data_IF_301713969528
#
_entry.id   IF_301713969528
#
_cell.length_a   1.000
_cell.length_b   1.000
_cell.length_c   1.000
_cell.angle_alpha   90.00
_cell.angle_beta   90.00
_cell.angle_gamma   90.00
#
_symmetry.space_group_name_H-M   'P 1'
#
loop_
_entity.id
_entity.type
_entity.pdbx_description
1 polymer ?
#
# COMPACT_ATOMS: atom_id res chain seq x y z
N UNK A 1 -8.93 -7.79 7.27
CA UNK A 1 -7.77 -7.29 6.11
C UNK A 1 -8.50 -5.58 5.48
N UNK A 2 -7.68 -4.71 5.34
CA UNK A 2 -8.18 -3.25 4.83
C UNK A 2 -8.96 -2.96 3.68
N UNK A 3 -10.01 -2.42 4.05
CA UNK A 3 -11.01 -1.66 3.02
C UNK A 3 -10.32 -1.39 2.04
N UNK A 4 -9.17 -0.56 2.06
CA UNK A 4 -8.07 -0.34 0.78
C UNK A 4 -7.52 -1.34 0.33
N UNK A 5 -7.81 -2.31 0.44
CA UNK A 5 -6.96 -3.73 0.02
C UNK A 5 -8.26 -4.28 -0.72
N UNK A 6 -9.70 -4.40 -0.17
CA UNK A 6 -10.28 -5.34 -0.76
C UNK A 6 -11.17 -4.32 -1.94
N UNK A 7 -11.07 -3.29 -1.84
CA UNK A 7 -11.63 -2.31 -3.31
C UNK A 7 -10.20 -1.71 -3.62
N UNK A 8 -9.27 -2.23 -3.70
CA UNK A 8 -7.68 -1.83 -4.04
C UNK A 8 -8.17 -1.13 -5.66
N UNK A 9 -8.81 -1.93 -6.60
CA UNK A 9 -9.00 -1.42 -7.92
C UNK A 9 -10.10 0.41 -7.55
N UNK A 10 -10.71 -0.15 -6.62
CA UNK A 10 -12.20 1.55 -7.28
C UNK A 10 -11.21 2.37 -6.04
N UNK A 11 -10.39 2.08 -5.19
CA UNK A 11 -9.70 3.50 -4.34
C UNK A 11 -8.15 3.39 -5.39
N UNK A 12 -7.88 2.52 -6.34
CA UNK A 12 -6.36 3.04 -7.40
C UNK A 12 -5.03 3.30 -6.24
N UNK A 13 -5.57 1.96 -4.85
CA UNK A 13 -4.40 1.59 -3.88
C UNK A 13 -3.16 1.66 -4.51
N UNK A 14 -2.90 0.52 -5.73
CA UNK A 14 -1.39 0.65 -5.94
C UNK A 14 -1.04 1.45 -6.93
N UNK A 15 -1.59 2.37 -7.28
CA UNK A 15 -1.58 3.75 -7.97
C UNK A 15 -1.22 5.31 -7.65
N UNK A 16 -1.49 5.09 -6.04
CA UNK A 16 -1.47 5.87 -5.10
C UNK A 16 -0.22 5.86 -4.45
N UNK A 17 0.29 4.32 -3.90
CA UNK A 17 1.12 4.00 -3.62
C UNK A 17 2.65 3.95 -4.33
N UNK A 18 2.45 3.87 -5.22
CA UNK A 18 3.65 4.04 -6.78
C UNK A 18 3.77 5.67 -6.61
N UNK A 19 2.63 6.40 -6.71
CA UNK A 19 3.24 7.63 -7.30
C UNK A 19 3.68 8.03 -5.59
N UNK A 20 3.18 7.60 -4.72
CA UNK A 20 4.02 8.51 -2.98
C UNK A 20 5.19 7.59 -2.93
N UNK A 21 5.52 6.21 -3.19
CA UNK A 21 6.81 5.70 -2.90
C UNK A 21 8.03 5.65 -4.16
N UNK A 22 7.63 5.92 -4.98
CA UNK A 22 8.43 5.90 -6.63
C UNK A 22 8.75 4.04 -6.98
N UNK A 23 7.93 3.23 -5.89
CA UNK A 23 8.08 1.79 -6.23
C UNK A 23 6.78 1.14 -7.31
N UNK A 24 7.40 0.10 -7.77
CA UNK A 24 6.29 -0.52 -8.37
C UNK A 24 4.79 -1.02 -8.07
N UNK A 25 3.81 -0.90 -8.61
CA UNK A 25 2.73 -1.03 -7.98
C UNK A 25 2.52 -2.71 -8.09
N UNK A 26 3.50 -3.27 -8.60
CA UNK A 26 3.33 -4.78 -8.08
C UNK A 26 4.18 -5.06 -6.66
N UNK A 27 5.10 -4.16 -6.48
CA UNK A 27 5.87 -4.39 -5.37
C UNK A 27 4.64 -3.89 -4.06
N UNK A 28 4.12 -3.20 -4.37
CA UNK A 28 3.29 -2.26 -3.37
C UNK A 28 2.07 -3.10 -3.37
N UNK A 29 2.00 -3.82 -4.22
CA UNK A 29 0.44 -4.66 -3.82
C UNK A 29 1.68 -6.23 -3.00
N UNK A 30 2.90 -6.72 -3.59
CA UNK A 30 3.32 -8.01 -2.26
C UNK A 30 3.34 -7.20 -1.41
N UNK A 31 4.18 -6.52 -1.18
CA UNK A 31 4.39 -5.86 0.43
C UNK A 31 3.13 -5.75 1.37
N UNK A 32 1.86 -5.07 0.57
CA UNK A 32 0.39 -5.28 1.01
C UNK A 32 -0.19 -6.73 1.43
N UNK A 33 0.02 -7.15 0.72
CA UNK A 33 -0.70 -8.52 0.64
C UNK A 33 0.36 -9.78 1.26
N UNK A 34 1.71 -9.53 1.15
CA UNK A 34 3.02 -11.03 1.76
C UNK A 34 3.13 -10.25 2.67
N UNK A 35 2.98 -10.59 4.10
CA UNK A 35 3.25 -10.46 5.33
C UNK A 35 5.09 -10.38 5.59
N UNK A 36 5.40 -11.56 4.82
CA UNK A 36 6.98 -11.87 4.83
C UNK A 36 8.25 -10.89 4.31
N UNK A 37 7.49 -10.40 3.48
CA UNK A 37 8.54 -9.04 2.92
C UNK A 37 8.62 -7.40 3.02
N UNK A 38 7.95 -7.51 4.87
CA UNK A 38 7.73 -5.89 5.57
C UNK A 38 8.96 -5.65 6.37
N UNK A 39 9.83 -6.89 6.19
CA UNK A 39 11.44 -5.99 7.31
C UNK A 39 11.86 -5.08 6.34
N UNK A 40 12.11 -5.29 5.09
CA UNK A 40 13.39 -4.07 4.13
C UNK A 40 12.13 -2.69 4.69
N UNK A 41 13.55 -1.61 4.67
CA UNK A 41 13.02 -0.59 4.60
C UNK A 41 11.87 -0.07 3.65
N UNK A 42 12.30 -0.41 2.01
CA UNK A 42 11.08 0.41 1.29
C UNK A 42 10.04 -0.41 1.36
N UNK A 43 9.70 -1.76 2.18
CA UNK A 43 8.62 -2.08 2.76
C UNK A 43 7.79 -1.36 3.63
N UNK A 44 8.84 -1.18 4.85
CA UNK A 44 8.13 -0.29 5.86
C UNK A 44 8.16 0.90 5.46
N UNK A 45 8.18 1.61 4.70
CA UNK A 45 8.13 3.01 3.71
C UNK A 45 6.04 2.68 2.91
N UNK A 46 6.29 1.48 2.09
CA UNK A 46 5.05 1.17 1.83
C UNK A 46 3.59 0.96 2.64
N UNK A 47 3.86 0.04 3.82
CA UNK A 47 3.33 0.08 5.09
C UNK A 47 2.79 1.35 5.48
N UNK A 48 3.85 2.51 5.71
CA UNK A 48 3.45 4.15 6.29
C UNK A 48 2.38 4.60 5.42
N UNK A 49 2.91 4.61 4.32
CA UNK A 49 2.43 5.29 3.65
C UNK A 49 0.62 4.81 2.85
N UNK A 50 0.37 3.22 3.31
CA UNK A 50 -0.65 2.75 3.08
C UNK A 50 -1.54 3.62 4.04
N UNK A 51 -0.93 3.33 5.41
CA UNK A 51 -1.58 3.76 6.60
C UNK A 51 -2.09 5.01 6.38
N UNK A 52 -1.34 6.08 6.07
CA UNK A 52 -1.35 7.29 5.55
C UNK A 52 -2.91 7.62 4.74
N UNK A 53 -3.06 7.00 3.45
CA UNK A 53 -3.67 6.40 2.07
C UNK A 53 -5.55 5.97 3.32
N UNK A 54 -5.33 4.68 4.11
CA UNK A 54 -6.37 4.28 5.13
C UNK A 54 -7.14 5.85 5.72
N UNK A 55 -6.02 6.71 6.55
CA UNK A 55 -6.76 7.58 7.69
C UNK A 55 -7.73 8.39 6.33
N UNK A 56 -6.94 8.61 5.07
CA UNK A 56 -7.53 9.96 4.39
C UNK A 56 -8.61 9.33 3.82
N UNK A 57 -9.32 8.50 3.12
CA UNK A 57 -9.86 7.31 2.73
C UNK A 57 -11.20 6.92 3.97
N UNK A 58 -10.65 5.98 4.35
CA UNK A 58 -11.38 5.17 4.75
C UNK A 58 -11.45 5.91 6.72
N UNK A 59 -12.14 7.84 6.55
CA UNK A 59 -12.59 8.04 7.72
C UNK A 59 -13.63 7.09 8.49
#
# INVERSE_FOLDING_TARGET
MSKLILEARKFKTWELLHNMTGLSRSYCKKVMIDTRKRDSDKAKLIVEKFNELEKMLIK
#
